data_IF_285000671873
#
_entry.id   IF_285000671873
#
_cell.length_a   1.000
_cell.length_b   1.000
_cell.length_c   1.000
_cell.angle_alpha   90.00
_cell.angle_beta   90.00
_cell.angle_gamma   90.00
#
_symmetry.space_group_name_H-M   'P 1'
#
loop_
_entity.id
_entity.type
_entity.pdbx_description
1 polymer ?
#
# COMPACT_ATOMS: atom_id res chain seq x y z
N UNK A 1 -1.76 31.09 -16.20
CA UNK A 1 -0.56 31.58 -14.90
C UNK A 1 0.85 32.29 -15.50
N UNK A 2 0.85 33.22 -15.08
CA UNK A 2 1.95 34.24 -15.54
C UNK A 2 3.32 34.06 -15.44
N UNK A 3 3.61 33.21 -14.70
CA UNK A 3 4.62 31.92 -14.57
C UNK A 3 4.62 30.42 -15.18
N UNK A 4 3.68 30.23 -15.63
CA UNK A 4 3.75 28.81 -16.68
C UNK A 4 4.54 28.99 -18.26
N UNK A 5 5.39 28.33 -18.18
CA UNK A 5 6.00 28.46 -19.51
C UNK A 5 5.96 26.72 -19.95
N UNK A 6 4.77 26.73 -20.70
CA UNK A 6 4.11 25.49 -21.48
C UNK A 6 5.06 24.81 -22.16
N UNK A 7 5.63 25.74 -23.25
CA UNK A 7 6.37 24.98 -24.32
C UNK A 7 7.99 24.30 -23.27
N UNK A 8 8.52 25.49 -22.78
CA UNK A 8 9.88 24.74 -21.78
C UNK A 8 9.27 23.58 -21.06
N UNK A 9 8.40 23.18 -20.56
CA UNK A 9 8.22 22.28 -19.92
C UNK A 9 7.99 21.10 -20.59
N UNK A 10 7.69 21.28 -21.52
CA UNK A 10 7.29 19.85 -22.72
C UNK A 10 8.19 19.58 -23.03
N UNK A 11 9.47 20.30 -23.86
CA UNK A 11 10.48 20.09 -24.10
C UNK A 11 11.63 19.61 -23.09
N UNK A 12 11.01 20.15 -21.70
CA UNK A 12 12.03 19.31 -20.53
C UNK A 12 11.39 17.98 -20.18
N UNK A 13 10.16 17.44 -20.12
CA UNK A 13 9.94 16.28 -20.43
C UNK A 13 10.15 14.73 -21.01
N UNK A 14 10.25 15.53 -22.07
CA UNK A 14 10.66 14.93 -23.56
C UNK A 14 12.34 14.80 -23.48
N UNK A 15 13.80 15.96 -22.94
CA UNK A 15 14.99 15.44 -23.39
C UNK A 15 15.03 14.43 -21.71
N UNK A 16 14.55 14.80 -20.39
CA UNK A 16 15.00 14.51 -19.23
C UNK A 16 14.06 12.64 -19.54
N UNK A 17 12.96 12.77 -18.91
CA UNK A 17 12.01 11.42 -19.32
C UNK A 17 12.28 10.92 -20.37
N UNK A 18 12.19 11.12 -21.91
CA UNK A 18 11.79 10.60 -23.05
C UNK A 18 10.53 10.48 -23.77
N UNK A 19 9.83 11.25 -23.23
CA UNK A 19 8.28 11.04 -23.15
C UNK A 19 7.39 11.91 -24.36
N UNK A 20 6.93 12.03 -25.48
CA UNK A 20 6.68 13.06 -26.11
C UNK A 20 5.49 14.03 -25.57
N UNK A 21 5.79 15.04 -25.57
CA UNK A 21 4.87 16.19 -24.50
C UNK A 21 3.98 16.83 -25.32
N UNK A 22 3.90 16.89 -26.86
CA UNK A 22 3.72 17.96 -27.80
C UNK A 22 1.79 17.93 -27.47
N UNK A 23 1.20 16.71 -27.53
CA UNK A 23 -0.20 16.30 -27.16
C UNK A 23 -0.69 16.29 -25.93
N UNK A 24 0.29 17.07 -24.73
CA UNK A 24 0.00 16.92 -23.56
C UNK A 24 -1.33 18.11 -23.15
N UNK A 25 -2.46 17.86 -22.41
CA UNK A 25 -3.20 18.86 -22.68
C UNK A 25 -2.87 19.58 -21.50
N UNK A 26 -2.54 21.48 -21.98
CA UNK A 26 -2.44 22.37 -20.97
C UNK A 26 -3.20 22.73 -20.30
N UNK A 27 -3.70 22.43 -18.92
CA UNK A 27 -4.06 22.50 -17.94
C UNK A 27 -3.96 24.04 -16.50
N UNK A 28 -4.91 23.94 -16.34
CA UNK A 28 -5.18 25.20 -15.22
C UNK A 28 -6.19 24.61 -13.91
N UNK A 29 -5.07 23.92 -12.65
CA UNK A 29 -6.40 23.41 -11.76
C UNK A 29 -7.21 24.54 -11.04
N UNK A 30 -5.80 25.54 -11.24
CA UNK A 30 -6.64 26.63 -10.13
C UNK A 30 -7.81 27.39 -11.05
N UNK A 31 -8.19 27.38 -12.27
CA UNK A 31 -9.03 28.12 -13.05
C UNK A 31 -10.09 27.32 -13.43
N UNK A 32 -9.72 25.75 -13.55
CA UNK A 32 -10.26 24.49 -13.95
C UNK A 32 -10.08 24.61 -15.74
N UNK A 33 -9.48 25.49 -16.44
CA UNK A 33 -8.99 25.15 -17.38
C UNK A 33 -9.04 23.95 -18.11
N UNK A 34 -9.21 23.59 -19.60
CA UNK A 34 -9.31 22.41 -20.04
C UNK A 34 -9.14 20.60 -18.58
N UNK A 35 -10.01 20.84 -17.90
CA UNK A 35 -9.57 19.83 -17.50
C UNK A 35 -10.94 18.24 -17.95
N UNK A 36 -11.95 19.14 -18.67
CA UNK A 36 -12.32 18.03 -19.33
C UNK A 36 -11.79 17.08 -20.73
N UNK A 37 -10.84 18.16 -20.95
CA UNK A 37 -10.01 17.58 -22.09
C UNK A 37 -9.06 16.52 -21.30
N UNK A 38 -8.86 16.43 -20.18
CA UNK A 38 -7.78 15.49 -19.49
C UNK A 38 -8.79 14.45 -19.05
N UNK A 39 -9.64 14.26 -18.51
CA UNK A 39 -10.91 13.61 -18.21
C UNK A 39 -11.28 12.50 -19.73
N UNK A 40 -11.21 13.33 -21.02
CA UNK A 40 -11.72 12.36 -22.00
C UNK A 40 -10.22 11.50 -22.84
N UNK A 41 -9.21 12.37 -22.22
CA UNK A 41 -7.98 11.56 -23.16
C UNK A 41 -7.57 10.65 -21.98
N UNK A 42 -7.96 10.59 -20.85
CA UNK A 42 -7.76 9.29 -19.89
C UNK A 42 -8.82 8.12 -20.25
N UNK A 43 -9.83 8.46 -20.94
CA UNK A 43 -11.19 7.27 -21.30
C UNK A 43 -10.43 7.10 -22.48
N UNK A 44 -9.93 7.78 -23.18
CA UNK A 44 -9.63 7.59 -24.56
C UNK A 44 -8.60 6.83 -24.89
N UNK A 45 -7.17 7.01 -23.88
CA UNK A 45 -6.13 6.72 -24.23
C UNK A 45 -5.59 5.82 -23.11
N UNK A 46 -5.93 5.46 -22.16
CA UNK A 46 -6.10 4.64 -21.06
C UNK A 46 -6.74 3.57 -21.50
N UNK A 47 -6.17 1.84 -21.67
CA UNK A 47 -7.26 0.83 -22.04
C UNK A 47 -8.00 0.47 -20.75
N UNK A 48 -8.89 0.09 -20.69
CA UNK A 48 -9.86 -0.38 -19.41
C UNK A 48 -8.65 -1.72 -19.04
N UNK A 49 -8.88 -1.90 -17.17
CA UNK A 49 -8.62 -3.53 -16.65
C UNK A 49 -8.70 -4.48 -17.91
N UNK A 50 -8.25 -5.37 -18.18
CA UNK A 50 -8.10 -6.65 -18.59
C UNK A 50 -8.18 -7.73 -17.38
N UNK A 51 -8.65 -8.73 -17.78
CA UNK A 51 -8.86 -9.92 -16.65
C UNK A 51 -10.32 -10.42 -17.00
N UNK A 52 -10.61 -12.00 -16.84
CA UNK A 52 -11.74 -12.81 -16.77
C UNK A 52 -12.08 -13.00 -15.15
N UNK A 53 -13.96 -12.37 -15.57
CA UNK A 53 -14.20 -12.91 -14.00
C UNK A 53 -14.26 -14.73 -13.68
N UNK A 54 -14.09 -15.48 -14.49
CA UNK A 54 -14.19 -17.14 -14.62
C UNK A 54 -13.68 -17.41 -13.92
N UNK A 55 -12.00 -17.06 -14.68
CA UNK A 55 -10.48 -17.85 -13.93
C UNK A 55 -10.61 -17.57 -12.36
N UNK A 56 -9.64 -18.95 -12.51
CA UNK A 56 -9.27 -18.73 -11.23
C UNK A 56 -8.97 -17.10 -10.21
N UNK A 57 -9.23 -16.78 -9.48
CA UNK A 57 -9.32 -16.05 -8.71
C UNK A 57 -7.49 -15.52 -8.69
N UNK A 58 -6.67 -14.36 -9.08
CA UNK A 58 -5.47 -13.95 -8.39
C UNK A 58 -5.66 -12.46 -8.27
N UNK A 59 -5.84 -12.11 -7.19
CA UNK A 59 -5.87 -10.55 -6.37
C UNK A 59 -4.26 -10.82 -5.79
N UNK A 60 -3.60 -9.13 -6.48
CA UNK A 60 -2.66 -8.85 -5.87
C UNK A 60 -2.94 -7.94 -4.48
N UNK A 61 -2.15 -8.42 -3.19
CA UNK A 61 -2.04 -7.45 -2.47
C UNK A 61 -1.33 -6.02 -2.71
N UNK A 62 -1.73 -4.65 -2.74
CA UNK A 62 -0.51 -3.65 -2.60
C UNK A 62 -0.22 -2.96 -1.87
N UNK A 63 -0.99 -2.75 -1.17
CA UNK A 63 -1.06 -2.53 1.02
C UNK A 63 -1.94 -3.32 1.59
N UNK A 64 -2.14 -3.19 2.89
CA UNK A 64 -2.28 -3.24 3.81
C UNK A 64 -2.49 -2.60 5.20
N UNK A 65 -3.36 -2.41 5.98
CA UNK A 65 -3.95 -1.37 6.84
C UNK A 65 -4.15 -2.82 8.18
N UNK A 66 -3.91 -2.16 9.13
CA UNK A 66 -4.54 -2.79 10.71
C UNK A 66 -5.31 -1.90 10.93
N UNK A 67 -6.72 -2.54 11.24
CA UNK A 67 -7.50 -2.59 12.30
C UNK A 67 -7.80 -2.56 13.56
N UNK A 68 -7.91 -1.87 14.71
CA UNK A 68 -7.74 -2.96 15.92
C UNK A 68 -9.33 -3.48 16.20
N UNK A 69 -10.39 -3.37 15.30
CA UNK A 69 -11.70 -3.92 15.29
C UNK A 69 -12.29 -5.00 14.14
N UNK A 70 -11.41 -4.81 13.25
CA UNK A 70 -11.41 -5.80 11.65
C UNK A 70 -10.05 -6.34 11.58
N UNK A 71 -8.99 -6.38 12.13
CA UNK A 71 -7.51 -6.91 12.24
C UNK A 71 -6.92 -6.49 10.97
N UNK A 72 -6.63 -7.35 9.93
CA UNK A 72 -5.72 -6.89 8.75
C UNK A 72 -7.05 -6.62 7.64
N UNK A 73 -6.71 -5.17 7.16
CA UNK A 73 -7.30 -4.82 5.57
C UNK A 73 -6.43 -5.25 4.79
N UNK A 74 -6.82 -5.95 3.31
CA UNK A 74 -5.71 -6.30 2.71
C UNK A 74 -6.47 -5.12 1.29
N UNK A 75 -5.71 -4.33 1.25
CA UNK A 75 -6.08 -3.65 0.05
C UNK A 75 -5.44 -4.66 -1.59
N UNK A 76 -6.43 -4.73 -2.26
CA UNK A 76 -5.99 -5.87 -3.45
C UNK A 76 -6.64 -5.12 -4.67
N UNK A 77 -5.89 -5.70 -5.88
CA UNK A 77 -6.14 -5.82 -7.31
C UNK A 77 -6.52 -6.91 -7.64
N UNK A 78 -7.90 -7.13 -8.25
CA UNK A 78 -8.48 -8.07 -8.85
C UNK A 78 -8.20 -8.61 -10.09
N UNK A 79 -7.08 -9.18 -10.39
CA UNK A 79 -6.22 -9.32 -11.84
C UNK A 79 -7.22 -10.01 -12.50
N UNK A 80 -7.72 -11.66 -12.08
CA UNK A 80 -8.78 -12.40 -12.88
C UNK A 80 -9.66 -12.93 -11.76
N UNK A 81 -10.80 -13.74 -12.11
CA UNK A 81 -11.90 -14.09 -10.97
C UNK A 81 -12.36 -13.08 -10.40
N UNK A 82 -13.05 -14.04 -9.29
CA UNK A 82 -14.16 -13.11 -8.93
C UNK A 82 -14.20 -13.80 -7.07
N UNK A 83 -14.09 -12.33 -6.42
CA UNK A 83 -13.84 -12.64 -4.45
C UNK A 83 -15.34 -12.46 -4.12
N UNK A 84 -15.96 -13.16 -3.38
CA UNK A 84 -17.13 -12.78 -2.76
C UNK A 84 -17.02 -13.01 -1.04
N UNK A 85 -17.69 -11.97 -0.28
CA UNK A 85 -17.73 -12.56 1.67
C UNK A 85 -18.55 -14.21 1.84
N UNK A 86 -17.69 -14.54 2.56
CA UNK A 86 -17.80 -16.16 2.62
C UNK A 86 -16.78 -17.67 2.30
N UNK A 87 -16.24 -16.54 0.87
CA UNK A 87 -15.19 -17.54 0.27
C UNK A 87 -14.33 -17.51 1.45
N UNK A 88 -13.85 -18.94 1.15
CA UNK A 88 -11.95 -19.09 1.84
C UNK A 88 -10.60 -19.34 0.95
N UNK A 89 -10.10 -17.64 0.98
CA UNK A 89 -9.37 -17.61 0.38
C UNK A 89 -7.49 -18.15 0.86
N UNK A 90 -6.85 -18.34 0.20
CA UNK A 90 -5.18 -18.97 0.63
C UNK A 90 -4.50 -17.27 -0.11
N UNK A 91 -3.81 -17.44 1.06
CA UNK A 91 -2.35 -16.04 0.90
C UNK A 91 -1.16 -16.92 -0.03
N UNK A 92 -0.93 -17.16 -1.20
CA UNK A 92 -0.05 -18.09 -2.24
C UNK A 92 1.58 -17.91 -1.19
N UNK A 93 2.11 -16.84 -1.17
CA UNK A 93 3.52 -16.85 -0.63
C UNK A 93 3.25 -17.63 0.64
N UNK A 94 2.23 -17.49 2.07
CA UNK A 94 1.92 -17.85 3.54
C UNK A 94 1.80 -19.29 3.06
N UNK A 95 0.49 -19.76 2.37
CA UNK A 95 0.04 -21.14 2.55
C UNK A 95 -1.00 -20.90 3.61
N UNK A 96 -1.50 -19.79 4.38
CA UNK A 96 -2.11 -19.45 5.27
C UNK A 96 -3.58 -19.02 4.81
N UNK A 97 -4.73 -19.84 5.20
CA UNK A 97 -5.77 -19.74 4.82
C UNK A 97 -6.92 -18.55 5.21
N UNK A 98 -7.64 -18.28 5.11
CA UNK A 98 -8.79 -17.02 5.68
C UNK A 98 -10.17 -17.36 5.25
N UNK A 99 -11.33 -16.73 6.11
CA UNK A 99 -12.59 -16.22 4.92
C UNK A 99 -13.04 -15.70 5.31
N UNK A 100 -13.12 -15.16 4.03
CA UNK A 100 -13.27 -13.31 3.61
C UNK A 100 -14.70 -13.03 4.31
N UNK A 101 -14.46 -11.83 5.18
CA UNK A 101 -15.68 -11.56 6.01
C UNK A 101 -16.39 -10.33 5.31
N UNK A 102 -15.97 -9.55 4.41
CA UNK A 102 -16.03 -8.47 3.99
C UNK A 102 -15.07 -8.04 2.66
N UNK A 103 -15.46 -7.71 1.99
CA UNK A 103 -15.21 -6.90 0.31
C UNK A 103 -15.80 -6.20 0.13
N UNK A 104 -14.85 -4.90 -0.73
CA UNK A 104 -15.48 -3.77 -0.78
C UNK A 104 -14.70 -2.81 -1.58
N UNK A 105 -15.54 -1.68 -2.40
CA UNK A 105 -14.51 -0.78 -2.91
C UNK A 105 -14.07 0.46 -2.03
N UNK A 106 -12.74 1.13 -2.49
CA UNK A 106 -12.08 2.53 -2.10
C UNK A 106 -12.62 3.27 -2.61
N UNK A 107 -13.18 4.15 -1.61
CA UNK A 107 -13.64 5.57 -1.91
C UNK A 107 -12.52 6.86 -1.63
N UNK A 108 -12.62 7.50 -1.77
CA UNK A 108 -12.16 8.78 -1.29
C UNK A 108 -11.86 9.01 0.50
N UNK A 109 -12.92 8.29 0.69
CA UNK A 109 -13.05 8.99 2.37
C UNK A 109 -13.62 7.79 3.22
N UNK A 110 -13.88 6.77 2.47
CA UNK A 110 -14.47 5.69 3.00
C UNK A 110 -14.18 4.42 2.01
N UNK A 111 -14.90 3.17 2.85
CA UNK A 111 -14.47 1.87 2.26
C UNK A 111 -15.99 1.29 2.25
N UNK A 112 -16.75 1.29 1.27
CA UNK A 112 -17.86 0.66 0.64
C UNK A 112 -17.51 -0.57 0.65
N UNK A 113 -18.67 -1.31 1.49
CA UNK A 113 -18.80 -2.97 1.25
C UNK A 113 -19.82 -3.23 0.11
N UNK A 114 -18.67 -4.01 -0.75
CA UNK A 114 -19.60 -4.73 -1.67
C UNK A 114 -19.88 -6.34 -2.24
N UNK A 115 -20.94 -6.87 -2.99
CA UNK A 115 -21.44 -7.80 -2.88
C UNK A 115 -20.40 -8.98 -3.31
N UNK A 116 -19.60 -8.87 -4.24
CA UNK A 116 -18.07 -9.07 -5.01
C UNK A 116 -17.25 -8.18 -5.55
N UNK A 117 -16.46 -8.65 -5.67
CA UNK A 117 -15.06 -7.90 -6.18
C UNK A 117 -14.61 -8.66 -7.25
N UNK A 118 -14.61 -8.24 -8.72
CA UNK A 118 -14.23 -9.09 -10.03
C UNK A 118 -13.08 -8.82 -10.47
N UNK A 119 -12.59 -9.03 -11.77
CA UNK A 119 -11.48 -8.97 -12.56
C UNK A 119 -11.34 -7.23 -12.74
N UNK A 120 -9.96 -6.76 -12.95
CA UNK A 120 -10.20 -5.85 -13.40
C UNK A 120 -10.61 -4.45 -12.25
N UNK A 121 -11.18 -5.04 -10.97
CA UNK A 121 -11.51 -3.90 -9.79
C UNK A 121 -10.18 -3.88 -8.76
N UNK A 122 -10.16 -2.69 -8.34
CA UNK A 122 -9.39 -2.61 -6.76
C UNK A 122 -9.84 -2.24 -5.92
N UNK A 123 -10.00 -3.11 -4.78
CA UNK A 123 -10.92 -2.56 -3.37
C UNK A 123 -10.23 -3.16 -2.13
N UNK A 124 -10.77 -4.10 -1.28
CA UNK A 124 -10.30 -3.77 0.17
C UNK A 124 -11.13 -5.57 0.42
N UNK A 125 -10.21 -5.99 0.96
CA UNK A 125 -11.02 -7.54 2.06
C UNK A 125 -10.25 -7.46 3.10
N UNK A 126 -11.12 -8.19 3.95
CA UNK A 126 -11.34 -8.52 5.11
C UNK A 126 -11.37 -9.39 5.94
N UNK A 127 -10.29 -10.46 6.23
CA UNK A 127 -10.77 -11.82 6.41
C UNK A 127 -10.43 -12.48 7.85
N UNK A 128 -10.39 -11.23 9.08
CA UNK A 128 -10.07 -11.61 10.06
C UNK A 128 -8.90 -11.78 10.46
N UNK A 129 -7.97 -11.78 9.85
CA UNK A 129 -6.67 -12.21 10.17
C UNK A 129 -5.61 -11.24 11.34
N UNK A 130 -5.22 -11.82 12.18
CA UNK A 130 -5.03 -11.31 13.54
C UNK A 130 -3.20 -10.85 13.34
N UNK A 131 -2.39 -11.60 12.30
CA UNK A 131 -0.94 -11.76 12.05
C UNK A 131 -0.72 -11.09 10.97
N UNK A 132 -0.25 -9.54 10.84
CA UNK A 132 -0.16 -9.21 9.45
C UNK A 132 1.21 -9.88 9.12
N UNK A 133 2.43 -10.43 9.61
CA UNK A 133 2.81 -11.53 8.18
C UNK A 133 2.16 -12.27 7.93
N UNK A 134 0.80 -12.80 7.75
CA UNK A 134 0.20 -13.36 6.90
C UNK A 134 -0.18 -12.79 5.55
N UNK A 135 -0.43 -11.09 5.91
CA UNK A 135 -0.96 -10.75 4.66
C UNK A 135 -0.07 -9.59 4.19
N UNK A 136 1.05 -9.94 3.10
CA UNK A 136 2.32 -9.47 2.94
C UNK A 136 1.83 -8.48 1.81
N UNK A 137 2.89 -7.38 1.27
CA UNK A 137 2.55 -6.20 0.23
C UNK A 137 2.95 -7.02 -0.65
N UNK A 138 2.67 -7.48 -1.94
CA UNK A 138 3.41 -7.89 -2.75
C UNK A 138 3.09 -9.74 -2.94
N UNK A 139 1.95 -9.97 -2.06
CA UNK A 139 1.23 -11.39 -2.08
C UNK A 139 0.10 -11.85 -2.63
N UNK A 140 0.03 -12.85 -3.60
CA UNK A 140 -0.98 -13.16 -4.30
C UNK A 140 -2.17 -14.03 -3.46
N UNK A 141 -3.42 -13.79 -3.39
CA UNK A 141 -4.61 -14.39 -3.14
C UNK A 141 -5.00 -15.16 -4.27
N UNK A 142 -5.53 -16.07 -3.86
CA UNK A 142 -6.31 -17.07 -4.57
C UNK A 142 -7.59 -18.09 -3.72
N UNK A 143 -8.47 -18.37 -4.07
CA UNK A 143 -9.36 -19.22 -3.49
C UNK A 143 -8.88 -20.15 -3.43
N UNK A 144 -9.35 -20.97 -2.02
CA UNK A 144 -8.51 -22.32 -1.65
C UNK A 144 -9.35 -23.54 -2.36
N UNK A 145 -10.64 -23.67 -2.74
CA UNK A 145 -11.15 -24.06 -3.72
C UNK A 145 -10.99 -24.92 -4.81
N UNK A 146 -10.23 -23.25 -5.56
CA UNK A 146 -9.93 -23.38 -7.04
C UNK A 146 -8.49 -22.47 -7.11
N UNK A 147 -7.51 -23.03 -6.63
CA UNK A 147 -6.42 -22.12 -6.75
C UNK A 147 -6.02 -22.12 -8.27
N UNK A 148 -5.56 -20.60 -8.10
CA UNK A 148 -4.29 -20.44 -9.00
C UNK A 148 -3.04 -21.00 -8.91
N UNK A 149 -2.93 -21.61 -10.54
CA UNK A 149 -1.42 -22.34 -10.91
C UNK A 149 -0.15 -21.78 -10.03
N UNK A 150 -0.10 -20.07 -10.51
CA UNK A 150 1.22 -19.31 -9.95
C UNK A 150 0.54 -17.95 -10.20
N UNK A 151 1.00 -17.16 -9.00
CA UNK A 151 1.26 -16.37 -8.40
C UNK A 151 1.36 -15.49 -9.64
N UNK A 152 0.84 -13.58 -9.33
CA UNK A 152 1.02 -12.85 -9.63
C UNK A 152 2.44 -12.32 -9.16
N UNK A 153 3.25 -12.08 -10.16
CA UNK A 153 4.67 -11.03 -9.95
C UNK A 153 4.34 -10.03 -8.83
N UNK A 154 4.96 -10.32 -7.80
CA UNK A 154 4.90 -9.34 -6.65
C UNK A 154 6.13 -8.34 -6.44
N UNK A 155 5.84 -7.43 -6.00
CA UNK A 155 6.91 -6.21 -5.68
C UNK A 155 7.93 -7.01 -4.74
N UNK A 156 9.18 -6.29 -5.58
CA UNK A 156 10.76 -6.56 -5.15
C UNK A 156 10.35 -5.98 -3.90
N UNK A 157 11.19 -6.82 -2.70
CA UNK A 157 11.15 -6.31 -1.33
C UNK A 157 12.54 -4.90 -1.56
N UNK A 158 12.01 -4.19 -0.88
CA UNK A 158 12.77 -2.82 -1.10
C UNK A 158 13.54 -2.97 0.10
N UNK A 159 14.94 -2.65 -0.51
CA UNK A 159 16.09 -2.81 0.42
C UNK A 159 16.29 -1.44 1.16
N UNK A 160 16.37 -1.51 2.80
CA UNK A 160 16.75 -0.27 3.56
C UNK A 160 17.95 0.24 2.95
N UNK A 161 17.72 1.90 2.47
CA UNK A 161 19.19 2.16 2.27
C UNK A 161 20.39 3.31 3.66
N UNK A 162 19.03 3.45 4.75
CA UNK A 162 19.60 4.31 5.85
C UNK A 162 19.24 3.29 7.03
N UNK A 163 19.84 3.47 8.03
CA UNK A 163 19.79 3.24 8.91
C UNK A 163 20.59 3.81 10.59
N UNK A 164 19.29 3.71 11.41
CA UNK A 164 19.14 4.59 12.35
C UNK A 164 18.94 3.36 13.93
N UNK A 165 19.80 3.42 14.87
CA UNK A 165 19.26 3.63 16.00
C UNK A 165 18.18 3.52 17.02
N UNK A 166 17.49 3.26 17.28
CA UNK A 166 16.10 3.42 18.16
C UNK A 166 16.38 2.81 19.62
N UNK A 167 16.72 3.86 20.88
CA UNK A 167 16.54 3.44 22.11
C UNK A 167 15.51 3.63 22.92
N UNK A 168 15.18 3.02 24.06
CA UNK A 168 14.14 3.63 24.69
C UNK A 168 15.19 4.36 25.72
N UNK A 169 14.01 5.75 26.01
CA UNK A 169 14.84 6.56 27.21
C UNK A 169 15.34 6.04 28.61
N UNK A 170 14.35 4.88 28.64
CA UNK A 170 14.46 4.52 30.19
C UNK A 170 14.37 2.85 29.74
N UNK A 171 15.73 1.81 30.10
CA UNK A 171 15.84 0.78 29.41
C UNK A 171 14.31 -0.11 30.29
N UNK A 172 13.86 -0.06 31.40
CA UNK A 172 12.32 -0.47 31.28
C UNK A 172 11.60 -0.69 30.34
N UNK A 173 11.62 0.63 29.39
CA UNK A 173 10.42 0.04 28.05
C UNK A 173 10.85 -0.09 27.23
N UNK A 174 12.07 -1.02 26.95
CA UNK A 174 12.18 -2.25 25.90
C UNK A 174 11.84 -2.82 25.64
N UNK A 175 10.68 -3.54 25.99
CA UNK A 175 9.32 -4.03 25.63
C UNK A 175 8.54 -3.75 24.78
N UNK A 176 8.31 -2.07 25.41
CA UNK A 176 7.07 -1.23 24.69
C UNK A 176 7.68 -0.51 23.38
N UNK A 177 8.95 -0.38 23.65
CA UNK A 177 9.43 0.19 22.19
C UNK A 177 9.05 -1.21 21.00
N UNK A 178 9.69 -2.43 21.04
CA UNK A 178 9.62 -3.56 20.88
C UNK A 178 7.95 -3.48 20.11
N UNK A 179 7.20 -3.64 21.09
CA UNK A 179 5.69 -3.71 20.55
C UNK A 179 5.20 -2.28 19.71
N UNK A 180 5.61 -1.31 20.13
CA UNK A 180 5.69 -0.06 19.17
C UNK A 180 6.17 -0.14 17.95
N UNK A 181 7.27 -0.85 17.46
CA UNK A 181 8.10 -1.06 16.34
C UNK A 181 7.20 -1.88 15.53
N UNK A 182 6.91 -3.32 16.07
CA UNK A 182 6.04 -4.53 15.45
C UNK A 182 4.59 -3.32 15.14
N UNK A 183 3.61 -3.27 15.91
CA UNK A 183 2.84 -2.02 15.40
C UNK A 183 2.91 -1.16 14.14
N UNK A 184 4.34 -0.50 14.35
CA UNK A 184 4.86 0.42 13.25
C UNK A 184 4.78 -0.52 12.08
N UNK A 185 5.61 -1.46 12.02
CA UNK A 185 5.62 -1.94 10.66
C UNK A 185 4.12 -2.77 10.35
N UNK A 186 3.41 -2.59 11.12
CA UNK A 186 1.83 -3.11 10.40
C UNK A 186 1.60 -2.18 9.20
N UNK A 187 1.97 -1.25 9.36
CA UNK A 187 1.72 0.04 8.70
C UNK A 187 2.32 0.33 7.77
N UNK A 188 3.81 0.41 7.63
CA UNK A 188 4.79 0.57 7.11
C UNK A 188 5.73 -0.23 6.67
N UNK A 189 5.25 -1.27 5.55
CA UNK A 189 5.65 -2.33 4.85
C UNK A 189 7.27 -2.61 4.63
N UNK A 190 7.60 -1.29 4.73
CA UNK A 190 9.15 -0.73 4.51
C UNK A 190 9.97 -0.57 5.53
N UNK A 191 9.34 -0.81 6.78
CA UNK A 191 10.52 -0.64 8.36
C UNK A 191 10.61 -1.65 8.51
N UNK A 192 12.34 -1.83 8.28
CA UNK A 192 12.98 -3.14 9.07
C UNK A 192 13.73 -2.52 10.00
N UNK A 193 13.53 -3.80 11.31
CA UNK A 193 14.27 -3.97 12.28
C UNK A 193 14.77 -4.93 12.77
N UNK A 194 15.94 -4.89 14.02
CA UNK A 194 16.77 -6.05 14.18
C UNK A 194 17.03 -5.33 15.42
N UNK A 195 17.10 -6.53 17.06
CA UNK A 195 18.06 -5.97 18.43
C UNK A 195 19.15 -5.75 18.14
N UNK A 196 19.53 -4.78 18.88
CA UNK A 196 21.03 -4.32 18.66
C UNK A 196 21.14 -3.70 19.85
N UNK A 197 22.92 -3.66 20.73
CA UNK A 197 23.35 -3.47 22.20
C UNK A 197 23.94 -2.43 22.05
N UNK A 198 23.40 -0.96 22.53
CA UNK A 198 24.73 0.09 22.76
C UNK A 198 25.48 0.15 24.03
N UNK A 199 26.86 -0.49 23.63
CA UNK A 199 27.45 0.77 24.77
C UNK A 199 26.85 1.48 25.92
N UNK A 200 26.79 2.37 25.15
CA UNK A 200 26.24 3.54 25.74
C UNK A 200 24.65 3.98 26.02
N UNK A 201 23.98 3.10 25.58
CA UNK A 201 22.15 3.54 25.50
C UNK A 201 21.33 2.11 25.68
N UNK A 202 22.45 1.13 25.98
CA UNK A 202 21.74 -0.37 26.36
C UNK A 202 21.12 -0.75 25.14
N UNK A 203 19.91 -1.49 25.86
CA UNK A 203 19.09 -2.66 24.58
C UNK A 203 18.51 -1.62 23.62
N UNK A 204 18.71 -1.80 22.26
CA UNK A 204 17.54 -1.03 21.64
C UNK A 204 17.16 -1.92 20.17
N UNK A 205 16.91 -0.63 19.05
CA UNK A 205 16.82 -1.74 17.76
C UNK A 205 17.39 -0.90 16.48
N UNK A 206 18.12 -1.54 16.00
CA UNK A 206 18.86 -0.76 14.39
C UNK A 206 17.55 -1.09 13.65
N UNK A 207 17.02 -0.04 12.98
CA UNK A 207 16.23 0.28 12.19
C UNK A 207 16.61 0.42 10.83
N UNK A 208 15.75 0.23 9.29
CA UNK A 208 16.28 0.08 8.35
C UNK A 208 14.97 0.87 7.85
N UNK A 209 15.50 2.35 6.93
CA UNK A 209 14.58 2.76 6.08
C UNK A 209 14.72 3.24 5.00
N UNK A 210 14.14 3.20 4.08
CA UNK A 210 14.27 3.47 2.67
C UNK A 210 15.02 5.36 2.34
N UNK A 211 15.13 6.09 3.62
CA UNK A 211 15.58 7.38 3.38
C UNK A 211 15.49 8.10 4.24
N UNK A 212 16.09 9.39 4.30
CA UNK A 212 15.71 10.17 5.28
C UNK A 212 14.49 10.87 5.61
N UNK A 213 13.85 10.98 4.22
CA UNK A 213 12.46 11.24 3.98
C UNK A 213 11.93 10.51 5.20
N UNK A 214 11.85 8.92 4.59
CA UNK A 214 11.28 7.71 5.32
C UNK A 214 11.15 8.11 6.97
N UNK A 215 12.63 8.25 7.89
CA UNK A 215 12.76 8.69 9.11
C UNK A 215 12.21 10.02 9.55
N UNK A 216 12.14 11.15 8.80
CA UNK A 216 11.45 12.47 8.90
C UNK A 216 9.90 11.98 9.35
N UNK A 217 9.17 11.19 8.30
CA UNK A 217 7.78 10.65 8.67
C UNK A 217 7.95 9.94 10.21
N UNK A 218 8.62 9.39 10.39
CA UNK A 218 8.53 8.26 11.58
C UNK A 218 8.51 9.50 12.85
N UNK A 219 9.79 10.29 12.88
CA UNK A 219 9.93 11.07 13.76
C UNK A 219 8.76 12.16 13.89
N UNK A 220 8.06 13.32 12.49
CA UNK A 220 7.13 13.72 12.55
C UNK A 220 5.65 13.88 13.16
N UNK A 221 5.40 11.94 12.40
CA UNK A 221 4.23 11.63 13.02
C UNK A 221 3.80 12.51 14.43
N UNK A 222 2.45 12.63 14.03
CA UNK A 222 1.80 12.61 15.64
C UNK A 222 1.72 11.63 16.49
N UNK A 223 2.50 12.06 17.48
CA UNK A 223 2.66 10.83 18.23
C UNK A 223 0.63 10.71 19.28
N UNK A 224 0.65 9.64 19.69
CA UNK A 224 -1.07 9.65 20.39
C UNK A 224 -1.13 10.69 21.31
N UNK A 225 0.07 11.11 21.73
CA UNK A 225 -0.18 12.12 23.25
C UNK A 225 -0.38 13.09 22.54
N UNK A 226 -0.21 13.82 21.28
CA UNK A 226 -0.45 15.09 21.21
C UNK A 226 -1.92 15.15 20.22
N UNK A 227 -3.00 13.83 20.39
CA UNK A 227 -4.50 14.16 19.77
C UNK A 227 -4.98 14.47 21.35
N UNK A 228 -4.48 14.00 22.51
CA UNK A 228 -5.23 14.04 23.82
C UNK A 228 -5.08 15.95 23.93
N UNK A 229 -4.53 16.61 23.42
CA UNK A 229 -4.53 18.40 23.80
C UNK A 229 -4.61 19.30 22.82
N UNK A 230 -5.37 18.34 21.68
CA UNK A 230 -6.85 19.29 20.73
C UNK A 230 -8.52 19.07 21.54
#
# INVERSE_FOLDING_TARGET
>A
ETAADPDKVAAEIEDVIGIPAEDAPRISAKTGLNIKAVMEKIVTDIPAPQGDPDMPLRALIFDSYYDAYRGVIAYVRIKEGTVHPGDTIRMMAVGSEFTVVECGILRATSLEPAKSLSAGEVGYITASIKNVREARVGDTITLADRPAAEPLPGYRAVQPMVFCGVYPADGAHYADLRDALEKLQLNDAALTFEPETSVALGFGFRCGFLGLLHICLLYTSPSPRDRQKS
#
